data_IF_716782232296
#
_entry.id   IF_716782232296
#
_cell.length_a   1.000
_cell.length_b   1.000
_cell.length_c   1.000
_cell.angle_alpha   90.00
_cell.angle_beta   90.00
_cell.angle_gamma   90.00
#
_symmetry.space_group_name_H-M   'P 1'
#
loop_
_entity.id
_entity.type
_entity.pdbx_description
1 polymer ?
#
# COMPACT_ATOMS: atom_id res chain seq x y z
N UNK A 1 13.02 -0.37 14.01
CA UNK A 1 11.82 -0.51 14.00
C UNK A 1 11.41 -1.10 12.58
N UNK A 2 10.63 -2.27 12.40
CA UNK A 2 10.20 -3.03 11.40
C UNK A 2 9.07 -2.54 10.57
N UNK A 3 9.60 -1.98 9.45
CA UNK A 3 8.49 -0.91 8.66
C UNK A 3 7.65 -1.51 8.20
N UNK A 4 7.52 -2.87 8.25
CA UNK A 4 6.55 -4.13 7.74
C UNK A 4 5.16 -4.11 8.39
N UNK A 5 5.27 -3.66 9.78
CA UNK A 5 4.19 -3.34 10.51
C UNK A 5 3.44 -2.06 10.31
N UNK A 6 4.29 -1.23 9.98
CA UNK A 6 3.56 0.16 9.23
C UNK A 6 2.59 -0.12 8.69
N UNK A 7 3.29 -0.75 7.18
CA UNK A 7 2.99 -1.06 6.54
C UNK A 7 1.56 -2.01 6.26
N UNK A 8 1.31 -3.13 7.02
CA UNK A 8 0.08 -3.65 7.43
C UNK A 8 -0.75 -2.76 8.03
N UNK A 9 -0.55 -1.93 9.10
CA UNK A 9 -1.75 -0.81 9.80
C UNK A 9 -2.31 0.21 8.65
N UNK A 10 -1.16 0.66 8.06
CA UNK A 10 -2.04 1.57 6.66
C UNK A 10 -2.66 0.95 5.69
N UNK A 11 -2.36 -0.12 5.27
CA UNK A 11 -3.12 -1.50 4.59
C UNK A 11 -4.36 -1.87 4.94
N UNK A 12 -4.13 -1.87 6.34
CA UNK A 12 -5.77 -2.25 7.15
C UNK A 12 -6.59 -1.78 6.81
N UNK A 13 -6.49 0.27 7.14
CA UNK A 13 -7.29 0.91 7.00
C UNK A 13 -7.58 1.73 5.32
N UNK A 14 -7.55 0.74 4.26
CA UNK A 14 -7.52 1.29 2.91
C UNK A 14 -8.38 0.10 2.44
N UNK A 15 -9.31 0.16 1.54
CA UNK A 15 -10.40 -0.59 1.27
C UNK A 15 -10.17 -1.08 -0.03
N UNK A 16 -9.19 -0.04 -0.52
CA UNK A 16 -8.90 -0.30 -2.01
C UNK A 16 -7.38 -1.03 -2.08
N UNK A 17 -6.46 -1.34 -1.03
CA UNK A 17 -5.10 -2.19 -1.14
C UNK A 17 -5.57 -3.85 -0.77
N UNK A 18 -4.69 -4.60 -1.08
CA UNK A 18 -4.47 -5.77 -0.87
C UNK A 18 -3.50 -6.09 -0.77
N UNK A 19 -2.56 -6.29 0.87
CA UNK A 19 -1.60 -6.39 0.83
C UNK A 19 -1.21 -8.29 1.01
N UNK A 20 -0.03 -8.67 0.28
CA UNK A 20 0.02 -10.12 0.19
C UNK A 20 1.58 -10.12 0.75
N UNK A 21 1.64 -11.45 1.79
CA UNK A 21 2.98 -11.56 2.09
C UNK A 21 3.61 -13.12 2.06
N UNK A 22 4.52 -13.65 0.70
CA UNK A 22 4.68 -14.76 0.38
C UNK A 22 6.30 -15.26 0.40
N UNK A 23 6.37 -15.94 0.96
CA UNK A 23 7.72 -16.30 1.02
C UNK A 23 9.02 -15.36 1.30
N UNK A 24 8.92 -13.78 1.94
CA UNK A 24 9.70 -12.75 2.47
C UNK A 24 9.12 -11.32 1.47
N UNK A 25 8.45 -11.42 0.68
CA UNK A 25 7.69 -10.86 -0.54
C UNK A 25 6.67 -9.93 -0.21
N UNK A 26 6.62 -9.10 -0.39
CA UNK A 26 5.39 -8.42 -0.06
C UNK A 26 4.98 -7.58 -1.38
N UNK A 27 3.72 -8.21 -1.80
CA UNK A 27 3.14 -7.84 -2.99
C UNK A 27 1.68 -7.14 -2.42
N UNK A 28 2.00 -5.55 -3.16
CA UNK A 28 0.80 -4.76 -2.49
C UNK A 28 0.39 -5.00 -3.77
N UNK A 29 -0.91 -4.59 -3.49
CA UNK A 29 -1.81 -3.99 -4.83
C UNK A 29 -2.60 -3.20 -4.33
N UNK A 30 -2.97 -1.58 -5.63
CA UNK A 30 -3.47 -0.48 -4.89
C UNK A 30 -4.45 0.00 -6.07
N UNK A 31 -5.90 0.37 -5.45
CA UNK A 31 -7.24 0.31 -6.53
C UNK A 31 -7.75 -0.72 -6.82
N UNK A 32 -9.01 -0.54 -7.48
CA UNK A 32 -10.36 -0.96 -7.50
C UNK A 32 -10.16 -1.14 -9.34
N UNK A 33 -10.98 -2.96 -9.31
CA UNK A 33 -11.04 -3.41 -10.87
C UNK A 33 -9.57 -3.64 -11.31
N UNK A 34 -10.19 -3.45 -12.86
CA UNK A 34 -8.78 -4.13 -14.18
C UNK A 34 -7.47 -3.22 -14.09
N UNK A 35 -7.63 -1.44 -13.16
CA UNK A 35 -6.79 -0.89 -13.56
C UNK A 35 -6.02 -0.71 -12.31
N UNK A 36 -5.74 -1.73 -11.53
CA UNK A 36 -5.28 -2.12 -10.24
C UNK A 36 -3.65 -2.40 -10.70
N UNK A 37 -2.71 -1.28 -9.54
CA UNK A 37 -1.75 -1.61 -9.92
C UNK A 37 -1.13 -2.33 -8.69
N UNK A 38 0.18 -2.75 -8.97
CA UNK A 38 0.99 -4.36 -8.10
C UNK A 38 2.48 -3.74 -8.07
N UNK A 39 2.77 -3.81 -6.85
CA UNK A 39 4.38 -3.10 -6.40
C UNK A 39 4.53 -4.41 -5.90
N UNK A 40 5.75 -4.80 -5.82
CA UNK A 40 6.91 -6.52 -5.25
C UNK A 40 7.91 -5.69 -5.00
N UNK A 41 8.35 -6.08 -3.07
CA UNK A 41 9.40 -6.01 -2.63
C UNK A 41 9.68 -6.72 -1.75
N UNK A 42 11.07 -6.91 -1.30
CA UNK A 42 11.62 -7.55 -0.40
C UNK A 42 11.03 -7.16 1.16
N UNK A 43 10.38 -7.87 2.19
CA UNK A 43 9.91 -7.52 3.46
C UNK A 43 11.00 -7.15 4.38
N UNK A 44 12.18 -7.25 4.10
CA UNK A 44 13.69 -6.65 4.86
C UNK A 44 13.64 -5.60 4.39
N UNK A 45 13.41 -4.76 3.28
CA UNK A 45 14.06 -3.50 2.57
C UNK A 45 13.06 -2.60 3.36
N UNK A 46 13.32 -2.21 4.87
CA UNK A 46 13.14 -1.22 5.48
C UNK A 46 12.39 0.34 4.73
N UNK A 47 13.69 0.58 3.92
CA UNK A 47 13.95 1.66 2.93
C UNK A 47 12.33 2.05 2.01
N UNK A 48 12.18 1.02 1.57
CA UNK A 48 11.29 0.86 0.32
C UNK A 48 9.85 0.86 0.76
N UNK A 49 9.92 0.04 1.93
CA UNK A 49 8.75 -0.03 3.10
C UNK A 49 8.44 1.19 2.92
N UNK A 50 9.33 2.23 4.12
CA UNK A 50 9.43 3.53 4.10
C UNK A 50 8.83 4.28 3.15
N UNK A 51 9.10 4.04 1.68
CA UNK A 51 8.65 5.07 0.79
C UNK A 51 7.58 4.83 0.09
N UNK A 52 7.23 3.66 -0.28
CA UNK A 52 5.44 3.01 -0.15
C UNK A 52 4.56 2.84 0.79
N UNK A 53 4.71 3.63 1.76
CA UNK A 53 4.19 4.28 3.28
C UNK A 53 4.09 5.63 2.98
N UNK A 54 4.84 6.39 2.69
CA UNK A 54 4.78 8.02 2.44
C UNK A 54 3.47 8.14 1.16
N UNK A 55 4.16 7.01 0.32
CA UNK A 55 3.36 7.13 -1.18
C UNK A 55 1.68 6.72 -0.70
N UNK A 56 1.46 5.91 -0.07
CA UNK A 56 0.23 5.23 0.31
C UNK A 56 -0.54 6.80 1.01
N UNK A 57 -0.03 7.39 2.23
CA UNK A 57 -0.49 8.08 2.76
C UNK A 57 -0.48 9.99 2.14
N UNK A 58 0.15 10.12 1.40
CA UNK A 58 0.56 11.61 1.13
C UNK A 58 0.93 11.38 -0.28
N UNK A 59 1.54 10.80 -1.27
CA UNK A 59 1.61 10.89 -2.59
C UNK A 59 0.79 9.86 -3.76
N UNK A 60 1.35 9.41 -4.99
CA UNK A 60 0.50 8.85 -6.02
C UNK A 60 -0.86 7.85 -5.81
N UNK A 61 -0.54 7.51 -4.57
CA UNK A 61 -1.55 6.23 -4.19
C UNK A 61 -2.66 6.99 -3.11
N UNK A 62 -2.71 8.26 -2.85
CA UNK A 62 -3.97 8.37 -1.84
C UNK A 62 -5.01 8.15 -2.52
N UNK A 63 -5.88 7.60 -1.61
CA UNK A 63 -7.32 7.40 -1.73
C UNK A 63 -7.77 9.62 -2.27
N UNK A 64 -8.44 9.53 -3.33
CA UNK A 64 -8.80 10.94 -3.29
C UNK A 64 -10.20 10.27 -3.02
N UNK A 65 -11.15 10.71 -2.15
CA UNK A 65 -12.44 10.93 -2.00
C UNK A 65 -13.39 11.33 -2.71
N UNK A 66 -14.06 10.62 -3.51
CA UNK A 66 -14.45 11.33 -4.92
C UNK A 66 -15.88 12.09 -4.13
N UNK A 67 -15.62 12.85 -4.16
CA UNK A 67 -16.64 14.06 -3.68
C UNK A 67 -17.59 13.60 -4.16
N UNK A 68 -18.93 12.84 -3.16
CA UNK A 68 -19.84 13.39 -3.98
C UNK A 68 -20.87 14.57 -3.35
N UNK A 69 -20.35 15.56 -4.05
CA UNK A 69 -21.18 16.81 -4.54
C UNK A 69 -22.87 16.21 -4.55
N UNK A 70 -23.78 16.30 -3.15
CA UNK A 70 -25.16 16.10 -3.42
C UNK A 70 -25.29 17.86 -3.51
#
# INVERSE_FOLDING_TARGET
>A
MKQLGNLAVVCARRPDVLLQILGGVVCLHVGIGPQRESITLDWVDDEKITSLVRELNFGCYQIKEEKNDD
#
